data_IF_128565591982
#
_entry.id   IF_128565591982
#
_cell.length_a   1.000
_cell.length_b   1.000
_cell.length_c   1.000
_cell.angle_alpha   90.00
_cell.angle_beta   90.00
_cell.angle_gamma   90.00
#
_symmetry.space_group_name_H-M   'P 1'
#
loop_
_entity.id
_entity.type
_entity.pdbx_description
1 polymer ?
#
# COMPACT_ATOMS: atom_id res chain seq x y z
N UNK A 1 -19.97 3.99 3.15
CA UNK A 1 -18.75 3.77 3.69
C UNK A 1 -17.73 4.29 3.72
N UNK A 2 -17.57 4.87 2.15
CA UNK A 2 -16.45 5.77 2.00
C UNK A 2 -15.56 7.28 2.71
N UNK A 3 -17.24 7.33 3.12
CA UNK A 3 -17.38 9.34 3.45
C UNK A 3 -16.13 8.97 5.30
N UNK A 4 -17.03 7.96 5.82
CA UNK A 4 -16.10 7.68 6.67
C UNK A 4 -14.48 7.30 6.55
N UNK A 5 -14.22 6.40 5.99
CA UNK A 5 -12.52 6.38 5.45
C UNK A 5 -12.34 7.42 5.27
N UNK A 6 -12.86 8.82 4.64
CA UNK A 6 -12.16 9.87 3.81
C UNK A 6 -11.91 10.78 5.54
N UNK A 7 -13.15 10.69 6.07
CA UNK A 7 -12.96 11.58 7.38
C UNK A 7 -11.64 10.94 8.16
N UNK A 8 -11.31 9.70 8.11
CA UNK A 8 -10.22 9.43 9.28
C UNK A 8 -8.93 9.27 8.63
N UNK A 9 -9.14 9.35 7.67
CA UNK A 9 -7.65 9.94 6.97
C UNK A 9 -7.40 11.56 7.10
N UNK A 10 -8.34 12.06 6.81
CA UNK A 10 -8.48 13.41 7.28
C UNK A 10 -7.68 13.84 8.64
N UNK A 11 -8.52 12.88 10.11
CA UNK A 11 -7.83 13.38 11.16
C UNK A 11 -7.27 12.87 11.51
N UNK A 12 -6.59 11.60 10.82
CA UNK A 12 -4.91 10.86 11.57
C UNK A 12 -3.92 11.82 10.61
N UNK A 13 -4.23 12.42 9.28
CA UNK A 13 -3.48 13.11 9.32
C UNK A 13 -2.96 14.87 9.75
N UNK A 14 -4.37 15.28 10.32
CA UNK A 14 -4.49 16.73 11.09
C UNK A 14 -3.73 16.29 12.86
N UNK A 15 -3.54 15.03 12.91
CA UNK A 15 -3.51 14.99 14.35
C UNK A 15 -1.68 14.51 14.20
N UNK A 16 -1.35 14.49 13.05
CA UNK A 16 0.10 14.27 12.78
C UNK A 16 1.02 15.37 13.16
N UNK A 17 0.66 16.20 12.84
CA UNK A 17 0.85 18.16 13.01
C UNK A 17 0.95 18.62 14.52
N UNK A 18 -0.56 17.98 15.29
CA UNK A 18 -0.37 18.10 16.69
C UNK A 18 0.07 17.24 17.52
N UNK A 19 0.55 15.95 17.16
CA UNK A 19 1.03 14.60 17.98
C UNK A 19 2.33 14.27 17.73
N UNK A 20 3.24 15.10 17.92
CA UNK A 20 4.58 14.95 16.99
C UNK A 20 5.40 13.74 17.34
N UNK A 21 4.94 13.50 18.90
CA UNK A 21 5.64 11.82 19.99
C UNK A 21 4.90 10.49 19.22
N UNK A 22 3.58 10.64 18.49
CA UNK A 22 2.76 10.10 18.07
C UNK A 22 3.20 9.89 16.20
N UNK A 23 3.79 10.59 15.86
CA UNK A 23 4.14 10.63 14.20
C UNK A 23 4.37 9.00 13.60
N UNK A 24 5.03 8.51 14.18
CA UNK A 24 5.15 7.00 13.88
C UNK A 24 3.82 6.34 14.06
N UNK A 25 2.85 6.32 14.91
CA UNK A 25 1.40 5.03 14.81
C UNK A 25 0.91 6.12 13.89
N UNK A 26 0.75 7.54 13.84
CA UNK A 26 -0.13 8.31 13.10
C UNK A 26 -0.16 7.85 12.22
N UNK A 27 1.26 7.38 10.98
CA UNK A 27 1.78 7.37 9.93
C UNK A 27 1.14 6.10 9.49
N UNK A 28 1.62 5.17 10.38
CA UNK A 28 0.93 3.95 9.66
C UNK A 28 -0.54 3.60 9.72
N UNK A 29 -1.19 5.01 10.29
CA UNK A 29 -2.66 4.41 11.19
C UNK A 29 -3.38 5.33 9.57
N UNK A 30 -2.54 6.38 8.90
CA UNK A 30 -3.08 6.81 7.34
C UNK A 30 -2.50 6.01 6.35
N UNK A 31 -1.55 5.04 6.81
CA UNK A 31 -1.16 3.92 5.58
C UNK A 31 -2.22 2.78 5.32
N UNK A 32 -2.67 2.54 6.74
CA UNK A 32 -3.67 1.24 6.79
C UNK A 32 -5.01 1.83 6.43
N UNK A 33 -5.52 3.44 6.56
CA UNK A 33 -7.05 4.10 5.94
C UNK A 33 -6.80 4.20 4.01
N UNK A 34 -5.55 4.47 4.64
CA UNK A 34 -5.09 4.85 2.30
C UNK A 34 -5.53 3.35 2.18
N UNK A 35 -5.01 2.21 2.18
CA UNK A 35 -5.09 1.09 1.94
C UNK A 35 -6.79 0.54 1.70
N UNK A 36 -6.82 1.02 2.31
CA UNK A 36 -8.47 0.18 3.08
C UNK A 36 -9.13 0.90 2.03
N UNK A 37 -8.98 2.29 2.11
CA UNK A 37 -9.15 3.06 0.76
C UNK A 37 -9.36 2.68 -0.49
N UNK A 38 -8.30 2.44 -0.92
CA UNK A 38 -7.33 1.81 -2.32
C UNK A 38 -8.14 0.32 -2.80
N UNK A 39 -8.34 -0.13 -1.72
CA UNK A 39 -9.29 -1.61 -1.69
C UNK A 39 -10.85 -1.78 -2.15
N UNK A 40 -11.12 0.08 -1.74
CA UNK A 40 -12.58 -0.07 -2.32
C UNK A 40 -13.18 0.79 -3.24
N UNK A 41 -11.21 1.20 -3.97
CA UNK A 41 -11.60 2.30 -5.26
C UNK A 41 -11.36 0.97 -6.12
N UNK A 42 -12.89 1.75 -7.11
CA UNK A 42 -12.81 1.12 -9.08
C UNK A 42 -12.10 1.50 -9.50
N UNK A 43 -11.40 2.72 -10.31
CA UNK A 43 -10.91 3.35 -11.09
C UNK A 43 -9.33 2.98 -10.51
N UNK A 44 -8.86 2.39 -11.78
CA UNK A 44 -6.84 1.38 -11.46
C UNK A 44 -6.29 2.80 -11.16
N UNK A 45 -6.05 3.98 -11.67
CA UNK A 45 -5.25 4.98 -11.71
C UNK A 45 -5.69 5.76 -10.05
N UNK A 46 -6.54 5.94 -9.87
CA UNK A 46 -6.84 6.40 -8.58
C UNK A 46 -6.43 4.88 -7.50
N UNK A 47 -6.54 3.94 -7.66
CA UNK A 47 -6.29 2.67 -6.58
C UNK A 47 -4.49 2.45 -6.75
N UNK A 48 -4.35 2.51 -7.80
CA UNK A 48 -2.69 3.19 -7.39
C UNK A 48 -1.95 3.82 -7.33
N UNK A 49 -2.46 5.44 -6.74
CA UNK A 49 -2.34 6.57 -6.65
C UNK A 49 -2.21 6.14 -4.91
N UNK A 50 -3.87 5.76 -4.45
CA UNK A 50 -3.94 5.49 -3.27
C UNK A 50 -2.90 4.74 -2.54
N UNK A 51 -2.15 3.21 -3.26
CA UNK A 51 -1.41 2.34 -2.90
C UNK A 51 0.01 2.83 -2.44
N UNK A 52 0.71 3.81 -3.78
CA UNK A 52 1.61 4.76 -3.44
C UNK A 52 1.73 5.59 -2.19
N UNK A 53 0.27 5.95 -1.86
CA UNK A 53 0.16 6.63 -0.45
C UNK A 53 0.13 5.93 0.41
N UNK A 54 0.26 4.35 0.35
CA UNK A 54 -0.33 3.58 1.72
C UNK A 54 1.43 3.18 1.94
N UNK A 55 2.15 2.89 0.84
CA UNK A 55 3.69 2.90 0.54
C UNK A 55 4.31 4.11 1.31
N UNK A 56 4.09 5.70 1.58
CA UNK A 56 4.77 6.68 1.63
C UNK A 56 4.69 6.52 2.89
N UNK A 57 3.43 6.73 3.41
CA UNK A 57 2.70 6.56 4.61
C UNK A 57 3.64 5.47 5.62
N UNK A 58 3.83 4.67 5.33
CA UNK A 58 3.97 3.20 5.69
C UNK A 58 5.54 3.89 6.07
N UNK A 59 6.37 4.27 4.62
CA UNK A 59 8.31 4.77 4.53
C UNK A 59 8.39 5.33 5.70
N UNK A 60 7.45 6.69 6.20
CA UNK A 60 7.28 7.40 7.08
C UNK A 60 7.16 6.88 8.49
N UNK A 61 6.73 5.81 8.42
CA UNK A 61 6.80 5.30 10.10
C UNK A 61 7.83 4.34 10.03
N UNK A 62 8.46 3.59 9.37
CA UNK A 62 9.61 3.01 9.55
C UNK A 62 10.92 3.96 9.18
N UNK A 63 10.81 5.21 8.80
CA UNK A 63 11.84 6.26 8.98
C UNK A 63 11.76 6.92 10.40
N UNK A 64 10.74 6.86 10.99
CA UNK A 64 10.76 7.43 12.61
C UNK A 64 10.68 6.19 13.60
N UNK A 65 10.52 4.92 13.00
CA UNK A 65 11.15 4.21 13.83
C UNK A 65 11.41 2.43 12.79
N UNK A 66 12.64 2.20 13.33
CA UNK A 66 13.06 1.43 11.74
C UNK A 66 12.46 -0.25 12.53
N UNK A 67 11.85 -0.61 13.53
CA UNK A 67 11.28 -1.63 13.77
C UNK A 67 9.48 -1.81 13.76
N UNK A 68 9.45 0.03 13.19
CA UNK A 68 7.72 -0.06 12.97
C UNK A 68 6.92 -1.45 12.75
N UNK A 69 6.65 -2.20 13.45
CA UNK A 69 5.68 -3.37 12.84
C UNK A 69 4.49 -3.19 11.78
N UNK A 70 3.86 -2.10 12.17
CA UNK A 70 2.79 -1.51 11.20
C UNK A 70 3.21 -0.63 9.93
N UNK A 71 4.42 -0.48 10.00
CA UNK A 71 5.31 0.51 8.75
C UNK A 71 5.35 -0.55 7.91
N UNK A 72 6.30 -1.48 8.67
CA UNK A 72 6.85 -2.85 7.37
C UNK A 72 5.56 -3.46 7.21
N UNK A 73 4.25 -3.85 8.00
CA UNK A 73 2.87 -4.83 7.46
C UNK A 73 2.70 -3.84 6.16
N UNK A 74 2.59 -2.35 6.36
CA UNK A 74 1.64 -1.75 5.40
C UNK A 74 2.18 -1.23 4.27
N UNK A 75 3.72 -1.43 4.56
CA UNK A 75 4.58 -0.90 3.12
C UNK A 75 4.59 -2.79 2.25
N UNK A 76 4.32 -4.17 3.13
CA UNK A 76 4.46 -4.77 2.22
C UNK A 76 3.58 -5.19 1.37
N UNK A 77 2.19 -5.09 1.85
CA UNK A 77 1.11 -4.91 1.62
C UNK A 77 1.08 -3.62 0.05
N UNK A 78 1.21 -3.06 0.03
CA UNK A 78 1.23 -1.86 -0.67
C UNK A 78 2.11 -2.24 -2.25
N UNK A 79 3.60 -2.48 -1.34
CA UNK A 79 4.29 -3.94 -2.41
C UNK A 79 3.11 -4.50 -3.18
N UNK A 80 2.80 -5.51 -2.68
CA UNK A 80 2.28 -6.85 -3.53
C UNK A 80 1.26 -6.10 -4.25
N UNK A 81 0.09 -5.26 -3.96
CA UNK A 81 -0.79 -4.77 -4.26
C UNK A 81 -0.30 -3.71 -5.97
N UNK A 82 0.79 -3.32 -5.93
CA UNK A 82 2.14 -2.18 -7.08
C UNK A 82 1.83 -3.45 -7.99
N UNK A 83 2.55 -4.48 -7.42
CA UNK A 83 2.84 -5.40 -7.91
C UNK A 83 2.11 -5.92 -8.99
N UNK A 84 0.66 -6.66 -8.40
CA UNK A 84 -0.71 -7.37 -9.23
C UNK A 84 -0.91 -5.88 -10.35
N UNK A 85 -0.93 -4.44 -9.65
CA UNK A 85 -1.18 -3.98 -11.30
C UNK A 85 -0.67 -3.13 -12.33
N UNK A 86 1.07 -3.88 -11.65
CA UNK A 86 2.12 -3.71 -12.79
C UNK A 86 1.97 -4.92 -13.59
N UNK A 87 1.04 -5.97 -13.16
CA UNK A 87 1.02 -7.52 -13.73
C UNK A 87 2.45 -8.31 -13.60
N UNK A 88 3.23 -7.91 -12.64
CA UNK A 88 4.35 -8.75 -12.67
C UNK A 88 4.20 -10.09 -12.18
N UNK A 89 2.84 -10.45 -11.84
CA UNK A 89 3.17 -12.05 -11.48
C UNK A 89 2.01 -12.57 -13.21
N UNK A 90 1.41 -11.70 -13.68
CA UNK A 90 1.03 -12.44 -15.01
C UNK A 90 2.19 -13.15 -15.94
N UNK A 91 3.76 -12.08 -16.04
CA UNK A 91 4.57 -12.12 -16.67
C UNK A 91 5.66 -13.21 -16.09
N UNK A 92 5.21 -13.58 -15.52
CA UNK A 92 5.95 -14.93 -14.84
C UNK A 92 5.28 -16.34 -14.84
N UNK A 93 4.26 -16.54 -14.63
CA UNK A 93 3.11 -17.38 -15.11
C UNK A 93 3.37 -18.14 -16.48
N UNK A 94 3.47 -16.80 -17.59
CA UNK A 94 3.80 -16.84 -19.51
C UNK A 94 5.23 -18.28 -19.62
N UNK A 95 6.53 -17.26 -18.57
CA UNK A 95 7.73 -17.59 -19.12
C UNK A 95 7.30 -19.28 -18.44
N UNK A 96 7.06 -19.92 -17.58
CA UNK A 96 7.16 -21.23 -17.30
C UNK A 96 6.45 -22.03 -18.14
N UNK A 97 5.45 -21.47 -18.69
CA UNK A 97 4.37 -22.13 -19.86
C UNK A 97 5.09 -22.42 -21.24
N UNK A 98 5.74 -21.46 -21.99
CA UNK A 98 6.70 -21.60 -22.86
C UNK A 98 7.73 -22.61 -22.78
N UNK A 99 8.71 -22.53 -21.41
CA UNK A 99 9.78 -23.59 -21.87
C UNK A 99 9.17 -25.16 -21.48
N UNK A 100 7.84 -24.93 -21.49
CA UNK A 100 7.34 -26.85 -21.46
C UNK A 100 7.28 -27.11 -22.85
N UNK A 101 6.32 -26.13 -24.02
CA UNK A 101 6.20 -26.32 -25.42
C UNK A 101 7.86 -26.17 -26.14
N UNK A 102 8.84 -25.51 -25.62
CA UNK A 102 10.21 -25.76 -26.34
C UNK A 102 11.05 -27.42 -26.24
N UNK A 103 10.49 -27.81 -25.57
CA UNK A 103 11.27 -28.95 -25.24
C UNK A 103 9.96 -30.31 -25.46
N UNK A 104 9.42 -30.05 -26.19
CA UNK A 104 8.35 -30.92 -27.18
C UNK A 104 8.46 -30.74 -28.54
N UNK A 105 9.11 -30.07 -28.96
CA UNK A 105 9.57 -30.05 -30.63
C UNK A 105 10.65 -30.60 -31.35
#
# INVERSE_FOLDING_TARGET
MHIFIDLTIIIYKNSLEKYPQNKELLSWKVAEMTFKKADEERDKDNREQLYKGTLSYSQKAIQLDPQSIGGHYWAGLAYVRLAELAGVFSAVGQSTGQKKNLKRQ
#
